data_IF_183825304667
#
_entry.id   IF_183825304667
#
_cell.length_a   1.000
_cell.length_b   1.000
_cell.length_c   1.000
_cell.angle_alpha   90.00
_cell.angle_beta   90.00
_cell.angle_gamma   90.00
#
_symmetry.space_group_name_H-M   'P 1'
#
loop_
_entity.id
_entity.type
_entity.pdbx_description
1 polymer ?
#
# COMPACT_ATOMS: atom_id res chain seq x y z
N UNK A 1 4.95 5.83 17.42
CA UNK A 1 3.74 4.88 17.47
C UNK A 1 2.40 5.05 17.32
N UNK A 2 2.37 5.66 19.13
CA UNK A 2 0.79 5.49 19.93
C UNK A 2 0.56 7.20 19.38
N UNK A 3 1.44 7.58 18.83
CA UNK A 3 1.01 9.62 18.26
C UNK A 3 0.41 9.21 17.10
N UNK A 4 0.46 8.47 15.83
CA UNK A 4 0.03 8.58 14.75
C UNK A 4 -1.72 7.87 14.90
N UNK A 5 -1.66 6.86 15.92
CA UNK A 5 -3.24 6.65 16.55
C UNK A 5 -3.93 7.43 16.54
N UNK A 6 -3.33 8.90 17.49
CA UNK A 6 -4.35 9.49 18.06
C UNK A 6 -4.62 10.90 16.79
N UNK A 7 -3.51 10.99 15.84
CA UNK A 7 -3.86 12.33 15.21
C UNK A 7 -5.43 11.24 13.82
N UNK A 8 -5.29 10.30 13.66
CA UNK A 8 -6.70 9.49 13.25
C UNK A 8 -8.03 9.95 13.43
N UNK A 9 -8.14 9.26 14.74
CA UNK A 9 -9.47 9.92 15.38
C UNK A 9 -9.90 11.32 14.72
N UNK A 10 -10.09 12.05 14.48
CA UNK A 10 -10.59 13.32 14.82
C UNK A 10 -10.65 13.94 13.18
N UNK A 11 -10.24 13.74 12.01
CA UNK A 11 -9.60 14.39 10.57
C UNK A 11 -10.33 14.35 9.64
N UNK A 12 -11.34 12.89 10.12
CA UNK A 12 -12.36 12.57 8.40
C UNK A 12 -13.07 12.01 9.45
N UNK A 13 -14.58 12.47 9.87
CA UNK A 13 -15.57 12.11 10.02
C UNK A 13 -16.81 11.58 8.84
N UNK A 14 -16.46 10.45 7.90
CA UNK A 14 -17.11 10.11 6.50
C UNK A 14 -18.08 10.51 6.65
N UNK A 15 -18.09 12.01 5.57
CA UNK A 15 -19.66 12.18 5.28
C UNK A 15 -20.54 11.47 4.79
N UNK A 16 -21.85 11.42 5.39
CA UNK A 16 -22.82 11.34 5.07
C UNK A 16 -23.36 11.15 3.51
N UNK A 17 -23.86 10.16 2.66
CA UNK A 17 -24.84 10.82 1.77
C UNK A 17 -25.67 12.06 2.71
N UNK A 18 -25.81 12.93 1.76
CA UNK A 18 -26.95 14.09 2.09
C UNK A 18 -28.51 13.13 1.71
N UNK A 19 -29.41 13.21 2.33
CA UNK A 19 -30.82 13.04 2.41
C UNK A 19 -31.00 13.00 1.16
N UNK A 20 -31.12 14.09 0.63
CA UNK A 20 -31.71 14.75 -0.79
C UNK A 20 -31.11 14.11 -2.38
N UNK A 21 -29.77 13.21 -2.04
CA UNK A 21 -28.87 12.72 -2.61
C UNK A 21 -29.44 11.38 -2.75
N UNK A 22 -29.34 10.58 -4.06
CA UNK A 22 -29.32 9.03 -4.09
C UNK A 22 -27.89 8.33 -4.85
N UNK A 23 -27.10 8.04 -4.42
CA UNK A 23 -25.83 7.38 -5.15
C UNK A 23 -26.35 6.42 -5.81
N UNK A 24 -26.09 6.50 -7.62
CA UNK A 24 -26.43 5.98 -8.79
C UNK A 24 -24.92 5.31 -9.23
N UNK A 25 -23.50 5.76 -8.64
CA UNK A 25 -22.40 4.74 -9.73
C UNK A 25 -21.70 4.73 -8.24
N UNK A 26 -20.71 3.91 -7.62
CA UNK A 26 -19.42 3.71 -7.20
C UNK A 26 -18.47 3.65 -8.27
N UNK A 27 -17.26 4.58 -8.34
CA UNK A 27 -15.97 3.92 -8.72
C UNK A 27 -15.17 3.79 -7.51
N UNK A 28 -14.46 3.03 -7.47
CA UNK A 28 -13.26 2.08 -6.56
C UNK A 28 -12.00 2.11 -7.12
N UNK A 29 -11.02 2.65 -6.76
CA UNK A 29 -9.39 2.24 -7.57
C UNK A 29 -8.79 1.93 -5.66
N UNK A 30 -8.38 0.97 -5.63
CA UNK A 30 -8.02 0.16 -4.06
C UNK A 30 -6.60 0.36 -4.33
N UNK A 31 -5.68 -0.14 -3.29
CA UNK A 31 -4.22 -0.73 -2.97
C UNK A 31 -4.64 -2.50 -2.88
N UNK A 32 -4.00 -3.06 -3.35
CA UNK A 32 -4.11 -4.22 -2.28
C UNK A 32 -3.68 -4.21 -1.53
N UNK A 33 -4.17 -5.23 -0.11
CA UNK A 33 -3.84 -4.93 1.47
C UNK A 33 -2.68 -5.45 1.45
N UNK A 34 -2.68 -5.54 2.72
CA UNK A 34 -0.95 -5.90 3.91
C UNK A 34 -0.52 -7.48 2.92
N UNK A 35 0.48 -7.38 2.79
CA UNK A 35 1.44 -8.31 2.24
C UNK A 35 2.45 -8.96 2.72
N UNK A 36 3.36 -9.82 2.56
CA UNK A 36 4.52 -10.15 3.00
C UNK A 36 5.31 -9.33 2.28
N UNK A 37 6.69 -9.43 2.70
CA UNK A 37 7.88 -8.99 2.55
C UNK A 37 8.55 -9.39 0.70
N UNK A 38 8.40 -9.23 0.11
CA UNK A 38 9.12 -9.28 -1.50
C UNK A 38 10.19 -10.24 -1.25
N UNK A 39 9.97 -11.09 -2.17
CA UNK A 39 11.82 -11.81 -2.18
C UNK A 39 12.84 -11.30 -2.27
N UNK A 40 12.90 -10.23 -2.72
CA UNK A 40 14.09 -8.83 -2.75
C UNK A 40 14.32 -8.87 -1.33
N UNK A 41 12.90 -8.49 -0.73
CA UNK A 41 13.44 -7.96 0.73
C UNK A 41 13.44 -9.04 1.94
N UNK A 42 13.26 -10.27 1.62
CA UNK A 42 13.41 -11.34 2.83
C UNK A 42 14.81 -11.53 2.53
N UNK A 43 15.43 -11.51 1.55
CA UNK A 43 17.01 -11.97 1.06
C UNK A 43 17.74 -11.02 1.99
N UNK A 44 17.01 -9.66 1.78
CA UNK A 44 17.99 -8.57 2.71
C UNK A 44 17.75 -8.27 3.99
N UNK A 45 16.82 -9.05 4.43
CA UNK A 45 16.60 -9.33 5.68
C UNK A 45 17.19 -10.35 6.38
N UNK A 46 17.51 -11.55 5.59
CA UNK A 46 18.66 -12.68 6.08
C UNK A 46 19.52 -11.91 5.97
N UNK A 47 20.77 -11.71 4.71
CA UNK A 47 21.08 -10.84 5.20
C UNK A 47 21.50 -10.10 6.32
N UNK A 48 20.72 -9.11 7.00
CA UNK A 48 20.57 -8.39 7.87
C UNK A 48 20.60 -9.08 9.34
N UNK A 49 20.44 -10.46 8.97
CA UNK A 49 20.36 -10.95 10.63
C UNK A 49 21.56 -11.83 11.01
N UNK A 50 23.06 -11.99 9.36
CA UNK A 50 23.87 -12.30 9.49
C UNK A 50 24.46 -11.45 10.15
N UNK A 51 24.58 -9.85 9.16
CA UNK A 51 24.96 -8.99 10.09
C UNK A 51 25.02 -8.73 11.58
N UNK A 52 23.79 -8.61 11.74
CA UNK A 52 23.45 -8.63 13.52
C UNK A 52 24.34 -8.94 14.26
N UNK A 53 24.57 -10.18 14.35
CA UNK A 53 24.88 -11.62 14.61
C UNK A 53 26.99 -11.33 14.82
N UNK A 54 26.93 -10.61 13.31
CA UNK A 54 28.18 -10.09 13.25
C UNK A 54 29.27 -8.72 14.16
N UNK A 55 27.71 -7.61 14.33
CA UNK A 55 28.25 -6.42 15.18
C UNK A 55 28.09 -6.80 16.38
N UNK A 56 27.24 -7.92 16.89
CA UNK A 56 27.26 -7.90 18.15
C UNK A 56 28.82 -9.27 18.80
N UNK A 57 29.09 -10.39 17.94
CA UNK A 57 30.33 -10.96 17.93
C UNK A 57 32.04 -9.78 18.28
N UNK A 58 31.72 -8.51 17.46
CA UNK A 58 32.33 -7.40 17.36
C UNK A 58 32.39 -6.84 18.82
N UNK A 59 30.96 -6.48 19.25
CA UNK A 59 31.10 -5.66 20.20
C UNK A 59 31.44 -6.35 21.50
N UNK A 60 31.13 -8.10 21.37
CA UNK A 60 31.67 -8.40 22.83
C UNK A 60 33.12 -9.25 22.65
N UNK A 61 33.92 -9.04 21.51
CA UNK A 61 35.83 -8.97 21.06
C UNK A 61 35.99 -7.43 21.99
N UNK A 62 35.45 -6.22 21.48
CA UNK A 62 35.75 -4.94 22.44
C UNK A 62 35.17 -4.83 23.62
N UNK A 63 34.79 -5.56 24.20
CA UNK A 63 34.08 -5.59 25.42
C UNK A 63 33.34 -4.26 25.75
N UNK A 64 32.35 -3.74 25.20
CA UNK A 64 31.50 -3.15 25.03
C UNK A 64 30.59 -3.41 26.13
N UNK A 65 30.17 -2.03 27.01
CA UNK A 65 29.02 -2.38 27.99
C UNK A 65 27.58 -2.67 27.32
N UNK A 66 27.31 -3.61 28.42
CA UNK A 66 26.17 -4.62 27.58
C UNK A 66 24.80 -3.58 27.75
N UNK A 67 24.69 -2.91 28.33
CA UNK A 67 23.67 -1.55 28.08
C UNK A 67 23.77 -1.22 26.91
N UNK A 68 25.12 -0.98 26.17
CA UNK A 68 25.21 -0.48 24.82
C UNK A 68 24.55 -1.62 23.86
N UNK A 69 24.68 -2.70 23.72
CA UNK A 69 24.12 -3.78 22.99
C UNK A 69 22.82 -3.95 23.22
N UNK A 70 21.83 -3.66 22.36
CA UNK A 70 20.72 -4.18 22.46
C UNK A 70 19.97 -5.62 22.68
N UNK A 71 19.43 -6.17 23.87
CA UNK A 71 19.34 -7.52 23.72
C UNK A 71 18.80 -8.71 22.96
N UNK A 72 18.13 -7.28 22.24
CA UNK A 72 17.43 -8.81 21.05
C UNK A 72 18.27 -9.39 19.63
N UNK A 73 19.36 -7.60 19.17
CA UNK A 73 20.29 -8.18 18.13
C UNK A 73 20.81 -9.28 18.26
N UNK A 74 21.56 -10.14 19.39
CA UNK A 74 22.15 -11.51 19.06
C UNK A 74 20.98 -12.39 19.28
N UNK A 75 19.67 -12.00 19.30
CA UNK A 75 18.84 -13.05 19.48
C UNK A 75 17.98 -13.08 18.26
N UNK A 76 18.10 -11.54 17.53
CA UNK A 76 17.70 -11.92 16.03
C UNK A 76 16.91 -12.84 15.65
N UNK A 77 16.35 -13.79 14.78
CA UNK A 77 16.03 -14.53 13.82
C UNK A 77 14.86 -14.28 12.74
N UNK A 78 15.13 -13.87 11.31
CA UNK A 78 13.92 -13.28 10.61
C UNK A 78 13.15 -14.37 10.98
N UNK A 79 11.97 -13.70 11.26
CA UNK A 79 10.41 -14.10 11.52
C UNK A 79 9.64 -14.79 9.65
N UNK A 80 10.79 -14.44 8.62
CA UNK A 80 10.40 -15.61 7.54
C UNK A 80 11.82 -15.93 7.37
N UNK A 81 12.40 -16.38 8.35
CA UNK A 81 13.11 -17.36 7.78
C UNK A 81 13.00 -18.98 7.17
N UNK A 82 13.27 -18.85 5.97
CA UNK A 82 12.70 -20.22 5.33
C UNK A 82 11.65 -20.01 4.35
N UNK A 83 11.35 -18.83 4.46
CA UNK A 83 10.30 -18.72 3.33
C UNK A 83 10.85 -18.29 1.72
N UNK A 84 10.55 -19.20 0.88
CA UNK A 84 10.77 -19.41 -0.62
C UNK A 84 10.12 -18.23 -1.22
N UNK A 85 8.73 -18.31 -1.14
CA UNK A 85 7.83 -17.01 -1.82
C UNK A 85 8.17 -15.89 -0.98
N UNK A 86 7.11 -14.65 -1.52
CA UNK A 86 7.54 -13.64 -1.06
C UNK A 86 6.35 -12.57 -1.55
N UNK A 87 5.46 -11.26 -1.23
CA UNK A 87 4.99 -10.38 -1.73
C UNK A 87 3.36 -11.08 -1.81
N UNK A 88 2.97 -12.11 -1.54
CA UNK A 88 2.09 -12.39 -0.92
C UNK A 88 1.25 -11.84 -0.26
N UNK A 89 -0.84 -11.59 -0.33
CA UNK A 89 -1.73 -10.94 0.39
C UNK A 89 -1.51 -12.04 1.65
N UNK A 90 -1.20 -11.49 2.95
CA UNK A 90 -1.27 -11.89 4.53
C UNK A 90 -2.83 -11.67 4.59
N UNK A 91 -3.03 -12.69 5.87
CA UNK A 91 -4.45 -13.04 6.51
C UNK A 91 -4.56 -11.70 7.10
N UNK A 92 -4.25 -10.54 7.40
CA UNK A 92 -4.13 -9.24 7.85
C UNK A 92 -4.92 -8.13 6.55
N UNK A 93 -4.09 -8.56 5.31
CA UNK A 93 -4.82 -7.90 4.35
C UNK A 93 -5.95 -8.55 3.75
N UNK A 94 -6.24 -9.87 3.98
CA UNK A 94 -7.38 -10.62 3.15
C UNK A 94 -8.56 -9.86 4.14
N UNK A 95 -8.55 -9.11 5.92
CA UNK A 95 -9.63 -9.01 6.56
C UNK A 95 -9.79 -7.67 6.59
N UNK A 96 -8.68 -6.39 6.14
CA UNK A 96 -8.40 -5.37 5.85
C UNK A 96 -9.30 -4.95 4.40
N UNK A 97 -9.63 -6.01 2.92
CA UNK A 97 -9.67 -5.82 2.23
C UNK A 97 -11.69 -6.50 2.27
N UNK A 98 -11.79 -7.57 2.81
CA UNK A 98 -13.16 -7.89 3.79
C UNK A 98 -14.06 -7.03 4.10
N UNK A 99 -13.01 -6.57 5.02
CA UNK A 99 -13.95 -5.41 5.91
C UNK A 99 -14.02 -4.19 5.10
N UNK A 100 -13.54 -3.98 4.30
CA UNK A 100 -13.37 -2.57 3.18
C UNK A 100 -14.76 -3.03 2.47
N UNK A 101 -14.74 -4.50 1.97
CA UNK A 101 -16.07 -4.63 1.15
C UNK A 101 -17.62 -4.52 2.01
N UNK A 102 -17.53 -4.89 3.13
CA UNK A 102 -18.52 -4.79 4.20
C UNK A 102 -19.17 -3.44 4.62
N UNK A 103 -18.30 -2.52 4.71
CA UNK A 103 -18.17 -1.14 4.76
C UNK A 103 -18.85 -0.36 3.71
N UNK A 104 -18.09 -0.61 2.34
CA UNK A 104 -18.45 0.26 1.40
C UNK A 104 -20.36 -0.37 1.26
N UNK A 105 -20.70 -2.34 1.37
CA UNK A 105 -22.03 -2.62 0.88
C UNK A 105 -22.81 -1.42 2.28
N UNK A 106 -22.49 -1.55 3.65
CA UNK A 106 -23.07 -0.52 4.30
C UNK A 106 -23.63 0.60 4.15
N UNK A 107 -22.40 1.21 3.31
CA UNK A 107 -22.30 3.22 3.28
C UNK A 107 -23.14 3.05 1.88
N UNK A 108 -23.20 2.21 0.89
CA UNK A 108 -23.78 2.23 0.02
C UNK A 108 -25.22 1.09 -0.55
N UNK A 109 -26.39 1.33 0.59
CA UNK A 109 -26.56 -0.32 0.74
C UNK A 109 -27.60 -0.57 -0.96
N UNK A 110 -28.39 1.01 -1.37
CA UNK A 110 -28.63 1.24 -2.59
C UNK A 110 -28.64 1.06 -4.17
N UNK A 111 -26.86 0.81 -3.84
CA UNK A 111 -26.29 0.33 -5.37
C UNK A 111 -25.93 -1.12 -4.61
N UNK A 112 -26.20 -1.38 -3.62
CA UNK A 112 -26.00 -3.18 -4.15
C UNK A 112 -26.95 -4.11 -3.17
N UNK A 113 -28.53 -3.28 -3.95
CA UNK A 113 -29.44 -4.10 -3.38
C UNK A 113 -29.34 -5.81 -4.17
N UNK A 114 -29.57 -5.61 -5.81
CA UNK A 114 -29.48 -6.43 -6.83
C UNK A 114 -28.46 -7.25 -6.65
N UNK A 115 -28.73 -8.64 -7.27
CA UNK A 115 -27.91 -10.11 -7.22
C UNK A 115 -26.57 -9.25 -8.33
N UNK A 116 -25.68 -10.64 -8.14
CA UNK A 116 -24.29 -9.87 -8.46
C UNK A 116 -24.43 -10.52 -9.86
N UNK A 117 -23.71 -9.61 -10.61
CA UNK A 117 -23.62 -9.37 -12.61
C UNK A 117 -22.73 -8.98 -12.95
N UNK A 118 -21.99 -9.93 -13.74
CA UNK A 118 -20.55 -8.58 -13.81
C UNK A 118 -20.51 -7.39 -14.22
N UNK A 119 -21.75 -7.23 -15.66
CA UNK A 119 -21.83 -6.46 -16.36
C UNK A 119 -22.44 -5.26 -15.31
N UNK A 120 -23.35 -5.27 -14.16
CA UNK A 120 -23.50 -4.57 -13.00
C UNK A 120 -22.95 -3.88 -12.18
N UNK A 121 -21.55 -5.23 -11.77
CA UNK A 121 -21.20 -4.90 -10.37
C UNK A 121 -19.84 -5.20 -11.02
N UNK A 122 -18.85 -4.57 -11.84
CA UNK A 122 -17.43 -4.43 -12.40
C UNK A 122 -16.47 -4.93 -11.65
N UNK A 123 -15.65 -5.98 -11.09
CA UNK A 123 -14.70 -6.29 -10.07
C UNK A 123 -13.47 -6.43 -11.45
N UNK A 124 -12.30 -5.80 -11.12
CA UNK A 124 -11.29 -6.07 -12.01
C UNK A 124 -9.65 -5.72 -10.85
N UNK A 125 -8.81 -6.56 -10.79
CA UNK A 125 -7.58 -6.73 -10.77
C UNK A 125 -6.68 -6.55 -11.70
N UNK A 126 -5.06 -6.01 -10.88
CA UNK A 126 -3.76 -6.16 -11.76
C UNK A 126 -3.86 -7.44 -11.95
N UNK A 127 -3.00 -8.41 -12.72
CA UNK A 127 -2.17 -9.54 -13.54
C UNK A 127 -1.29 -9.84 -12.54
N UNK A 128 -1.38 -9.33 -10.90
CA UNK A 128 -0.77 -9.75 -10.05
C UNK A 128 -1.36 -10.76 -8.82
N UNK A 129 -0.84 -11.82 -8.34
CA UNK A 129 -1.16 -12.67 -7.07
C UNK A 129 -2.45 -11.82 -5.75
N UNK A 130 -1.12 -11.09 -4.98
CA UNK A 130 -1.92 -10.27 -3.98
C UNK A 130 -3.23 -9.53 -4.60
N UNK A 131 -3.14 -8.55 -6.04
CA UNK A 131 -4.40 -7.43 -6.29
C UNK A 131 -5.03 -8.38 -6.45
N UNK A 132 -5.11 -9.50 -7.47
CA UNK A 132 -6.21 -10.09 -7.43
C UNK A 132 -6.89 -10.90 -6.18
N UNK A 133 -5.85 -11.43 -5.09
CA UNK A 133 -6.46 -11.43 -3.81
C UNK A 133 -7.46 -10.82 -3.29
N UNK A 134 -6.97 -9.24 -3.05
CA UNK A 134 -7.27 -8.31 -2.47
C UNK A 134 -8.87 -8.19 -3.00
N UNK A 135 -9.31 -8.49 -4.16
CA UNK A 135 -10.30 -8.05 -5.10
C UNK A 135 -11.10 -9.16 -4.68
N UNK A 136 -10.96 -10.48 -4.31
CA UNK A 136 -11.43 -11.89 -4.01
C UNK A 136 -11.29 -11.46 -2.62
N UNK A 137 -10.75 -11.21 -1.66
CA UNK A 137 -11.31 -10.68 -0.22
C UNK A 137 -12.30 -9.93 0.21
N UNK A 138 -11.85 -8.31 -0.90
CA UNK A 138 -13.26 -7.42 -1.29
C UNK A 138 -14.20 -7.88 -1.38
N UNK A 139 -14.45 -8.50 -2.42
CA UNK A 139 -15.66 -9.05 -2.92
C UNK A 139 -16.39 -10.22 -1.95
N UNK A 140 -16.01 -10.69 -1.21
CA UNK A 140 -16.44 -12.18 -0.14
C UNK A 140 -16.83 -11.29 1.03
N UNK A 141 -16.52 -10.03 1.72
CA UNK A 141 -16.92 -9.31 1.94
C UNK A 141 -18.01 -8.48 1.65
N UNK A 142 -18.40 -7.48 0.17
CA UNK A 142 -19.14 -6.73 -0.42
C UNK A 142 -20.47 -7.88 -0.41
N UNK A 143 -20.13 -9.35 -1.34
CA UNK A 143 -21.30 -9.86 -1.51
C UNK A 143 -22.05 -10.84 -0.04
N UNK A 144 -21.10 -10.47 0.80
CA UNK A 144 -21.34 -11.41 1.99
C UNK A 144 -22.87 -11.67 2.25
N UNK A 145 -23.82 -13.01 2.64
CA UNK A 145 -24.67 -13.11 2.43
C UNK A 145 -25.76 -12.75 1.86
N UNK A 146 -25.61 -12.68 0.58
CA UNK A 146 -25.93 -12.61 -0.87
C UNK A 146 -26.15 -13.91 -1.70
N UNK A 147 -25.72 -14.94 -1.04
CA UNK A 147 -25.84 -15.85 -1.81
C UNK A 147 -26.08 -17.34 -1.17
N UNK A 148 -25.80 -18.28 -1.24
CA UNK A 148 -26.28 -19.52 -0.71
C UNK A 148 -24.90 -20.85 -0.69
N UNK A 149 -23.86 -20.42 -0.63
CA UNK A 149 -22.63 -21.11 -0.93
C UNK A 149 -22.18 -21.23 0.90
N UNK A 150 -21.72 -21.98 1.30
CA UNK A 150 -21.28 -22.81 2.74
C UNK A 150 -22.05 -21.86 4.09
N UNK A 151 -21.91 -21.72 5.07
CA UNK A 151 -21.89 -21.17 6.19
C UNK A 151 -22.37 -19.61 5.78
N UNK A 152 -21.16 -18.67 5.33
CA UNK A 152 -20.92 -17.46 5.18
C UNK A 152 -22.31 -17.05 4.22
N UNK A 153 -23.13 -17.98 3.52
CA UNK A 153 -23.91 -17.57 2.21
C UNK A 153 -23.65 -16.56 1.20
N UNK A 154 -22.01 -16.86 1.16
CA UNK A 154 -21.22 -16.46 0.27
C UNK A 154 -22.00 -16.29 -1.47
N UNK A 155 -21.95 -15.30 -2.04
CA UNK A 155 -22.08 -15.13 -3.61
C UNK A 155 -20.92 -15.21 -4.69
N UNK A 156 -21.07 -15.92 -5.37
CA UNK A 156 -19.84 -16.79 -6.53
C UNK A 156 -19.69 -15.19 -7.07
N UNK A 157 -18.46 -14.49 -7.76
CA UNK A 157 -18.27 -13.42 -8.82
C UNK A 157 -17.18 -13.51 -9.45
N UNK A 158 -17.20 -12.97 -10.60
CA UNK A 158 -16.05 -13.12 -11.32
C UNK A 158 -14.64 -11.56 -11.04
N UNK A 159 -13.52 -11.90 -11.00
CA UNK A 159 -12.27 -10.99 -10.83
C UNK A 159 -11.84 -11.02 -12.19
N UNK A 160 -11.96 -9.62 -13.06
CA UNK A 160 -11.13 -9.73 -14.47
C UNK A 160 -9.59 -9.12 -14.16
N UNK A 161 -8.76 -9.60 -15.39
CA UNK A 161 -7.57 -8.62 -15.32
C UNK A 161 -7.13 -8.64 -16.64
N UNK A 162 -6.28 -7.36 -17.14
CA UNK A 162 -5.66 -7.02 -18.29
C UNK A 162 -4.76 -8.12 -18.25
N UNK A 163 -3.57 -7.83 -19.46
CA UNK A 163 -2.45 -8.65 -19.62
C UNK A 163 -1.51 -7.57 -19.19
N UNK A 164 -0.92 -8.23 -18.54
CA UNK A 164 0.29 -7.40 -16.92
C UNK A 164 1.44 -6.78 -18.38
N UNK A 165 0.90 -7.08 -19.40
CA UNK A 165 2.13 -6.36 -20.29
C UNK A 165 1.58 -4.91 -21.09
N UNK A 166 0.08 -5.18 -20.76
CA UNK A 166 -0.89 -3.79 -21.82
C UNK A 166 -1.77 -3.11 -20.86
N UNK A 167 -1.71 -3.53 -19.66
CA UNK A 167 -2.76 -3.25 -18.58
C UNK A 167 -2.13 -1.54 -18.24
N UNK A 168 -2.23 -0.77 -19.34
CA UNK A 168 -2.39 0.64 -19.21
C UNK A 168 -3.08 1.50 -18.49
N UNK A 169 -4.39 0.92 -17.90
CA UNK A 169 -5.17 1.33 -16.73
C UNK A 169 -4.92 1.35 -15.34
N UNK A 170 -4.50 -0.20 -15.05
CA UNK A 170 -4.18 -0.52 -13.41
C UNK A 170 -2.56 -0.34 -13.22
N UNK A 171 -1.77 -0.68 -14.50
CA UNK A 171 -0.49 -0.70 -14.50
C UNK A 171 0.65 0.10 -15.59
N UNK A 172 -0.11 1.59 -15.73
CA UNK A 172 0.14 2.57 -16.79
C UNK A 172 1.78 2.50 -16.66
N UNK A 173 2.20 2.53 -15.32
CA UNK A 173 3.58 2.69 -14.69
C UNK A 173 4.73 1.68 -14.94
N UNK A 174 4.14 0.75 -15.51
CA UNK A 174 5.19 -0.68 -16.58
C UNK A 174 4.39 -1.01 -18.07
N UNK A 175 3.65 -0.15 -18.45
CA UNK A 175 3.52 0.59 -20.08
C UNK A 175 3.93 1.42 -19.94
N UNK A 176 4.40 2.78 -19.35
CA UNK A 176 4.67 3.87 -19.89
C UNK A 176 6.18 3.98 -19.66
N UNK A 177 7.12 3.51 -21.30
CA UNK A 177 8.72 3.90 -20.91
C UNK A 177 9.41 5.03 -20.88
N UNK A 178 8.78 6.11 -21.17
CA UNK A 178 9.04 7.35 -20.85
C UNK A 178 9.34 7.68 -19.26
N UNK A 179 8.15 7.17 -18.54
CA UNK A 179 7.74 7.06 -17.04
C UNK A 179 8.98 5.62 -16.80
N UNK A 180 9.10 5.23 -17.04
CA UNK A 180 10.52 3.96 -17.05
C UNK A 180 11.98 4.67 -16.91
N UNK A 181 12.43 4.94 -17.83
CA UNK A 181 13.79 5.93 -18.58
C UNK A 181 13.64 6.93 -17.62
N UNK A 182 12.56 7.85 -16.99
CA UNK A 182 12.51 8.89 -16.29
C UNK A 182 13.16 8.48 -14.65
N UNK A 183 12.11 7.85 -14.58
CA UNK A 183 12.60 7.29 -13.01
C UNK A 183 13.87 6.18 -12.52
N UNK A 184 14.30 5.49 -13.59
CA UNK A 184 15.85 5.42 -13.52
C UNK A 184 16.68 6.12 -13.32
N UNK A 185 16.50 7.03 -14.46
CA UNK A 185 17.35 8.04 -14.56
C UNK A 185 17.24 8.88 -12.80
N UNK A 186 16.54 9.41 -12.38
CA UNK A 186 15.91 9.73 -11.20
C UNK A 186 16.09 9.61 -9.81
N UNK A 187 16.21 8.23 -10.03
CA UNK A 187 16.32 7.54 -8.89
C UNK A 187 17.92 7.46 -8.36
N UNK A 188 19.05 7.60 -8.64
CA UNK A 188 20.38 8.12 -7.67
C UNK A 188 20.04 9.55 -7.56
N UNK A 189 19.68 10.40 -8.22
CA UNK A 189 20.03 11.55 -7.81
C UNK A 189 19.06 11.84 -6.58
N UNK A 190 17.68 10.75 -6.20
CA UNK A 190 16.57 10.72 -4.99
C UNK A 190 17.19 10.06 -4.01
N UNK A 191 18.10 9.34 -4.02
CA UNK A 191 18.92 8.44 -3.14
C UNK A 191 19.89 9.28 -2.82
N UNK A 192 20.58 10.50 -3.46
CA UNK A 192 22.21 11.35 -3.01
C UNK A 192 21.02 12.20 -2.13
N UNK A 193 19.46 12.71 -2.45
CA UNK A 193 18.84 13.68 -1.29
C UNK A 193 18.87 12.69 -0.36
N UNK A 194 18.58 11.89 0.46
CA UNK A 194 18.20 10.90 1.00
C UNK A 194 19.51 11.02 2.32
N UNK A 195 20.88 10.99 1.89
CA UNK A 195 21.87 10.86 2.43
C UNK A 195 22.41 11.02 3.59
N UNK A 196 21.62 13.13 3.16
CA UNK A 196 22.16 13.84 4.65
C UNK A 196 21.39 13.03 5.62
N UNK A 197 20.13 12.49 5.29
CA UNK A 197 19.31 11.89 6.73
C UNK A 197 19.70 10.52 7.16
N UNK A 198 20.08 10.37 6.06
CA UNK A 198 20.60 8.29 6.45
C UNK A 198 22.22 8.59 7.04
N UNK A 199 23.20 9.55 6.84
CA UNK A 199 23.89 10.03 7.79
C UNK A 199 24.04 10.34 9.22
N UNK A 200 23.43 11.56 8.97
CA UNK A 200 22.78 11.87 10.75
C UNK A 200 22.27 10.77 11.38
N UNK A 201 21.45 10.12 10.76
CA UNK A 201 20.80 9.22 11.86
C UNK A 201 21.78 7.77 12.38
N UNK A 202 22.68 7.27 10.91
CA UNK A 202 24.00 6.50 11.14
C UNK A 202 24.91 7.04 12.02
N UNK A 203 25.33 8.00 11.77
CA UNK A 203 26.03 8.46 13.34
C UNK A 203 26.00 8.59 14.82
N UNK A 204 24.17 9.00 14.76
CA UNK A 204 23.30 8.86 16.02
C UNK A 204 23.34 7.79 16.81
N UNK A 205 23.10 6.71 15.74
CA UNK A 205 22.92 5.29 16.20
C UNK A 205 23.84 4.95 16.33
N UNK A 206 24.97 4.68 15.90
CA UNK A 206 26.37 4.48 15.98
C UNK A 206 26.89 4.79 17.54
N UNK A 207 26.96 5.68 17.61
CA UNK A 207 27.15 6.60 18.61
C UNK A 207 26.34 5.98 20.04
N UNK A 208 25.55 6.07 19.56
CA UNK A 208 24.08 5.52 20.73
C UNK A 208 24.49 3.81 21.45
N UNK A 209 25.18 3.36 20.47
CA UNK A 209 25.21 2.07 20.46
C UNK A 209 26.18 1.61 21.14
N UNK A 210 27.49 2.00 20.44
CA UNK A 210 28.74 1.45 19.89
C UNK A 210 29.41 0.61 18.88
N UNK A 211 28.23 0.35 17.99
CA UNK A 211 27.91 -0.66 17.14
C UNK A 211 28.44 -0.09 16.06
N UNK A 212 29.68 -0.68 15.02
CA UNK A 212 29.84 0.03 13.69
C UNK A 212 28.92 -0.40 12.50
N UNK A 213 27.81 0.22 13.02
CA UNK A 213 26.35 0.29 11.99
C UNK A 213 26.89 1.16 10.57
N UNK A 214 26.60 0.45 9.18
CA UNK A 214 26.75 1.25 8.26
C UNK A 214 25.55 2.33 7.87
N UNK A 215 24.98 2.59 7.05
CA UNK A 215 24.26 3.50 6.29
C UNK A 215 23.52 2.22 5.70
N UNK A 216 23.38 1.47 5.29
CA UNK A 216 22.83 0.17 4.44
C UNK A 216 22.23 -0.45 5.99
N UNK A 217 22.60 -0.76 6.99
CA UNK A 217 22.25 -1.61 8.15
C UNK A 217 21.05 -0.60 8.63
N UNK A 218 21.55 0.65 8.83
CA UNK A 218 20.80 1.69 9.45
C UNK A 218 19.36 1.52 7.88
N UNK A 219 19.68 1.56 6.89
CA UNK A 219 18.16 1.41 5.63
C UNK A 219 17.64 0.42 6.03
N UNK A 220 18.21 -0.81 6.28
CA UNK A 220 18.10 -2.48 6.16
C UNK A 220 17.03 -2.32 7.73
N UNK A 221 17.28 -2.03 8.47
CA UNK A 221 16.86 -1.56 10.26
C UNK A 221 15.33 -0.41 10.24
N UNK A 222 15.64 0.67 9.37
CA UNK A 222 14.27 0.85 9.21
C UNK A 222 13.25 0.21 8.38
N UNK A 223 13.76 -0.99 7.70
CA UNK A 223 12.49 -1.38 6.78
C UNK A 223 12.00 -2.48 7.65
N UNK A 224 13.05 -3.02 8.24
CA UNK A 224 12.82 -3.88 9.55
C UNK A 224 11.50 -3.72 10.44
N UNK A 225 12.06 -2.17 10.77
CA UNK A 225 11.08 -1.63 11.93
C UNK A 225 9.67 -1.65 11.26
N UNK A 226 9.35 -1.02 10.44
CA UNK A 226 8.35 -0.33 9.29
C UNK A 226 7.70 -2.20 9.17
N UNK A 227 8.15 -3.17 8.82
CA UNK A 227 7.89 -4.50 8.85
C UNK A 227 7.48 -5.47 10.54
N UNK A 228 7.99 -5.25 10.94
CA UNK A 228 7.88 -5.82 12.50
C UNK A 228 6.67 -4.94 12.95
N UNK A 229 6.51 -3.20 12.73
CA UNK A 229 5.87 -2.67 13.43
C UNK A 229 3.80 -2.92 13.19
N UNK A 230 4.27 -3.39 11.43
CA UNK A 230 2.78 -3.52 10.56
C UNK A 230 2.17 -4.85 10.76
N UNK A 231 3.44 -6.09 10.61
CA UNK A 231 2.99 -7.07 10.13
C UNK A 231 3.07 -7.80 11.76
N UNK A 232 3.61 -8.06 12.41
CA UNK A 232 3.55 -8.79 13.68
C UNK A 232 3.45 -7.84 14.96
N UNK A 233 3.08 -6.40 14.92
CA UNK A 233 3.05 -5.66 15.99
C UNK A 233 3.92 -5.47 17.33
N UNK A 234 5.60 -5.80 16.34
CA UNK A 234 6.54 -5.44 16.63
C UNK A 234 7.05 -3.74 17.37
N UNK A 235 7.51 -3.72 17.89
CA UNK A 235 7.61 -2.10 18.40
C UNK A 235 9.16 -1.65 19.49
N UNK A 236 9.19 -2.76 19.76
CA UNK A 236 10.30 -3.24 20.99
C UNK A 236 11.38 -3.69 20.43
N UNK A 237 11.52 -3.86 18.89
CA UNK A 237 13.39 -4.50 18.55
C UNK A 237 14.06 -3.59 17.57
N UNK A 238 13.83 -3.65 16.18
CA UNK A 238 14.15 -2.66 15.13
C UNK A 238 13.97 -1.32 15.37
N UNK A 239 13.01 -0.76 15.72
CA UNK A 239 12.04 0.26 16.04
C UNK A 239 12.59 1.32 17.46
N UNK A 240 13.21 0.74 18.09
CA UNK A 240 13.59 0.99 19.53
C UNK A 240 14.66 1.63 18.94
N UNK A 241 15.75 1.22 17.94
CA UNK A 241 16.84 1.54 17.58
C UNK A 241 16.64 3.28 17.42
N UNK A 242 15.55 3.70 16.98
CA UNK A 242 15.50 4.88 16.24
C UNK A 242 14.54 5.85 17.55
N UNK A 243 14.88 7.13 17.78
CA UNK A 243 14.07 8.03 18.76
C UNK A 243 13.13 8.74 17.57
N UNK A 244 12.00 9.06 18.12
CA UNK A 244 10.96 9.77 17.28
C UNK A 244 11.22 10.82 16.95
N UNK A 245 12.23 11.62 16.75
CA UNK A 245 12.48 12.45 15.43
C UNK A 245 12.93 12.11 14.57
N UNK A 246 14.31 10.76 14.13
CA UNK A 246 14.97 10.22 13.83
C UNK A 246 13.57 9.62 12.88
N UNK A 247 12.83 8.36 13.48
CA UNK A 247 11.42 8.04 12.82
C UNK A 247 11.16 9.32 11.93
N UNK A 248 10.49 10.49 12.36
CA UNK A 248 10.09 11.29 11.49
C UNK A 248 10.24 11.83 10.21
N UNK A 249 12.21 11.76 10.17
CA UNK A 249 13.23 12.07 10.00
C UNK A 249 12.89 11.02 8.27
N UNK A 250 13.18 9.50 8.95
CA UNK A 250 12.88 8.56 7.58
C UNK A 250 11.60 8.71 7.22
N UNK A 251 10.41 8.58 8.05
CA UNK A 251 9.28 8.77 6.79
C UNK A 251 9.26 9.66 6.32
N UNK A 252 10.11 10.93 6.11
CA UNK A 252 9.71 12.09 5.67
C UNK A 252 10.83 11.82 4.29
N UNK A 253 11.82 11.44 4.46
CA UNK A 253 12.82 10.73 3.53
C UNK A 253 12.01 9.57 2.42
N UNK A 254 11.35 8.88 2.79
CA UNK A 254 10.48 7.48 2.12
C UNK A 254 9.62 8.78 1.62
N UNK A 255 8.80 9.43 2.16
CA UNK A 255 7.77 10.33 1.36
C UNK A 255 8.28 11.32 0.68
N UNK A 256 9.62 11.67 0.49
CA UNK A 256 10.65 12.70 -0.47
C UNK A 256 10.69 11.69 -2.30
N UNK A 257 11.04 10.74 -1.41
CA UNK A 257 11.40 9.34 -2.98
C UNK A 257 9.68 9.24 -3.18
N UNK A 258 8.49 8.68 -2.70
CA UNK A 258 7.85 8.98 -3.26
C UNK A 258 6.89 10.19 -4.01
N UNK A 259 7.11 11.19 -3.06
CA UNK A 259 6.54 12.74 -4.16
C UNK A 259 7.43 12.61 -5.60
N UNK A 260 8.56 12.41 -5.45
CA UNK A 260 9.68 12.86 -6.70
C UNK A 260 9.50 11.72 -7.51
N UNK A 261 9.59 10.76 -7.41
CA UNK A 261 9.47 9.44 -8.58
C UNK A 261 8.07 8.81 -8.87
N UNK A 262 7.27 9.58 -8.10
CA UNK A 262 5.58 8.65 -8.00
C UNK A 262 4.47 9.59 -8.12
N UNK A 263 4.91 10.74 -7.06
CA UNK A 263 4.08 11.79 -7.03
C UNK A 263 3.95 13.51 -7.93
N UNK A 264 3.88 14.36 -7.30
CA UNK A 264 4.10 15.34 -7.73
C UNK A 264 5.08 16.27 -8.71
N UNK A 265 6.26 15.45 -7.83
CA UNK A 265 7.51 15.65 -8.31
C UNK A 265 7.90 16.23 -9.80
N UNK A 266 7.42 15.11 -10.97
CA UNK A 266 7.23 15.54 -12.33
C UNK A 266 5.62 14.76 -12.37
N UNK A 267 5.26 15.67 -13.78
CA UNK A 267 3.60 15.65 -14.32
C UNK A 267 4.07 14.83 -14.90
N UNK A 268 4.49 13.93 -15.74
CA UNK A 268 4.62 12.61 -15.89
C UNK A 268 4.73 11.22 -14.97
N UNK A 269 4.39 11.54 -13.86
CA UNK A 269 4.74 10.49 -13.02
C UNK A 269 2.74 10.22 -12.83
N UNK A 270 2.26 10.86 -13.01
CA UNK A 270 0.55 11.32 -12.76
C UNK A 270 -0.10 11.08 -14.24
N UNK A 271 0.51 12.26 -15.23
CA UNK A 271 0.00 12.20 -16.61
C UNK A 271 -0.19 10.64 -17.45
N UNK A 272 0.54 9.45 -17.29
CA UNK A 272 0.61 8.46 -17.79
C UNK A 272 -0.66 7.68 -16.90
N UNK A 273 -1.65 7.93 -15.86
CA UNK A 273 -2.61 7.88 -15.67
C UNK A 273 -3.79 7.91 -16.47
N UNK A 274 -3.69 8.98 -17.20
CA UNK A 274 -4.98 9.48 -18.02
C UNK A 274 -5.86 8.30 -18.56
N UNK A 275 -4.88 7.55 -19.24
CA UNK A 275 -6.26 6.05 -19.21
C UNK A 275 -7.09 5.80 -18.14
N UNK A 276 -6.53 5.55 -17.32
CA UNK A 276 -7.84 5.11 -15.85
C UNK A 276 -8.18 6.61 -15.54
N UNK A 277 -8.31 7.66 -15.57
CA UNK A 277 -9.30 9.01 -15.37
C UNK A 277 -10.14 8.81 -16.73
N UNK A 278 -9.90 8.50 -17.83
CA UNK A 278 -10.66 8.50 -18.98
C UNK A 278 -12.03 7.77 -18.70
N UNK A 279 -11.87 6.08 -17.81
CA UNK A 279 -11.94 5.14 -17.57
C UNK A 279 -13.06 5.38 -16.44
N UNK A 280 -12.73 6.00 -16.10
CA UNK A 280 -13.40 6.68 -14.43
C UNK A 280 -14.79 7.44 -14.89
N UNK A 281 -14.44 8.43 -15.69
CA UNK A 281 -15.38 9.86 -15.95
C UNK A 281 -16.17 8.83 -17.03
N UNK A 282 -15.89 7.80 -18.24
CA UNK A 282 -17.03 7.40 -19.04
C UNK A 282 -17.83 5.93 -17.95
N UNK A 283 -17.49 5.84 -17.00
CA UNK A 283 -18.18 4.90 -16.63
C UNK A 283 -19.22 5.38 -15.62
N UNK A 284 -19.00 7.10 -15.10
CA UNK A 284 -19.74 7.78 -14.51
C UNK A 284 -20.49 8.83 -15.51
N UNK A 285 -20.34 8.78 -16.50
CA UNK A 285 -21.25 9.23 -17.54
C UNK A 285 -22.30 8.51 -17.93
N UNK A 286 -21.54 7.02 -18.33
CA UNK A 286 -22.62 6.06 -18.59
C UNK A 286 -23.66 5.81 -18.22
N UNK A 287 -23.60 5.60 -16.44
CA UNK A 287 -24.34 5.73 -15.34
C UNK A 287 -25.10 7.17 -14.61
N UNK A 288 -24.62 7.91 -15.55
CA UNK A 288 -25.75 9.09 -15.57
C UNK A 288 -26.78 8.74 -16.62
N UNK A 289 -26.12 8.36 -17.75
CA UNK A 289 -27.43 8.32 -18.98
C UNK A 289 -27.79 7.31 -18.89
N UNK A 290 -27.70 6.18 -18.20
CA UNK A 290 -28.43 5.30 -18.15
C UNK A 290 -29.60 5.85 -17.10
N UNK A 291 -29.57 6.85 -15.81
CA UNK A 291 -30.54 7.06 -14.90
C UNK A 291 -31.49 7.80 -15.75
N UNK A 292 -30.78 9.19 -16.49
CA UNK A 292 -31.77 9.98 -17.49
C UNK A 292 -32.64 9.20 -18.26
N UNK A 293 -32.18 7.80 -19.17
CA UNK A 293 -32.86 7.59 -20.00
C UNK A 293 -33.86 6.23 -19.00
N UNK A 294 -34.14 6.27 -17.94
CA UNK A 294 -34.75 5.78 -17.25
C UNK A 294 -34.73 3.76 -17.34
N UNK A 295 -33.11 3.22 -17.45
CA UNK A 295 -33.13 2.14 -18.21
C UNK A 295 -33.62 1.10 -16.90
N UNK A 296 -33.90 0.13 -17.12
CA UNK A 296 -34.12 -1.00 -15.70
C UNK A 296 -32.91 -1.06 -15.25
N UNK A 297 -33.12 -1.42 -13.68
CA UNK A 297 -32.36 -2.09 -12.64
C UNK A 297 -31.95 -3.52 -13.17
N UNK A 298 -30.23 -3.35 -12.49
CA UNK A 298 -29.52 -4.14 -13.35
C UNK A 298 -29.10 -4.17 -14.68
N UNK A 299 -29.54 -3.39 -16.01
CA UNK A 299 -28.99 -2.77 -17.30
C UNK A 299 -27.82 -2.58 -17.30
N UNK A 300 -27.09 -1.77 -16.09
CA UNK A 300 -26.26 -0.55 -16.21
C UNK A 300 -25.36 -1.10 -15.01
N UNK A 301 -24.42 -0.70 -15.49
CA UNK A 301 -22.97 -0.63 -14.06
C UNK A 301 -23.48 0.17 -13.26
N UNK A 302 -23.50 -0.41 -12.20
CA UNK A 302 -23.94 0.78 -10.95
C UNK A 302 -22.22 0.60 -9.99
N UNK A 303 -21.26 -0.27 -10.25
CA UNK A 303 -19.95 -0.23 -9.69
C UNK A 303 -18.91 -0.85 -10.22
N UNK A 304 -17.74 0.15 -10.08
CA UNK A 304 -16.37 -0.50 -11.25
C UNK A 304 -15.28 -0.67 -10.16
N UNK A 305 -15.06 -1.29 -9.56
CA UNK A 305 -13.96 -1.80 -8.48
C UNK A 305 -12.64 -2.13 -9.02
N UNK A 306 -11.98 -1.55 -8.99
CA UNK A 306 -10.43 -1.79 -9.47
C UNK A 306 -9.23 -2.12 -8.06
N UNK A 307 -8.55 -3.19 -8.19
CA UNK A 307 -7.84 -3.23 -7.30
C UNK A 307 -6.07 -3.41 -7.93
N UNK A 308 -5.43 -2.20 -7.26
CA UNK A 308 -3.76 -2.56 -7.94
C UNK A 308 -2.60 -2.18 -6.97
N UNK A 309 -1.87 -1.10 -7.10
CA UNK A 309 -0.52 -1.14 -6.45
C UNK A 309 -0.57 0.65 -6.38
N UNK A 310 0.37 0.84 -5.13
CA UNK A 310 0.61 2.36 -4.50
C UNK A 310 1.09 2.70 -5.46
N UNK A 311 1.80 2.39 -6.63
CA UNK A 311 2.35 2.71 -8.07
C UNK A 311 1.54 2.94 -9.24
N UNK A 312 -0.13 2.85 -8.63
CA UNK A 312 -1.59 3.30 -9.25
C UNK A 312 -2.11 4.51 -8.67
N UNK A 313 -2.28 3.97 -7.43
CA UNK A 313 -2.84 4.93 -5.89
C UNK A 313 -2.22 6.56 -6.11
N UNK A 314 -1.07 6.64 -6.05
CA UNK A 314 -0.44 8.06 -5.76
C UNK A 314 -0.03 8.50 -6.76
N UNK A 315 0.22 8.28 -8.28
CA UNK A 315 -0.12 8.59 -9.53
C UNK A 315 -1.99 9.38 -9.87
N UNK A 316 -2.73 8.20 -9.63
CA UNK A 316 -3.92 8.41 -9.71
C UNK A 316 -4.40 9.62 -9.14
N UNK A 317 -4.30 9.39 -7.46
CA UNK A 317 -4.81 10.92 -6.61
C UNK A 317 -3.84 12.45 -7.19
N UNK A 318 -2.77 11.99 -7.41
CA UNK A 318 -2.52 13.31 -8.03
C UNK A 318 -3.00 13.76 -9.69
N UNK A 319 -3.33 12.92 -10.06
CA UNK A 319 -3.91 13.38 -11.45
C UNK A 319 -5.38 13.71 -11.23
N UNK A 320 -6.09 13.44 -10.23
CA UNK A 320 -7.27 14.01 -8.98
C UNK A 320 -7.09 15.48 -8.93
N UNK A 321 -5.95 15.85 -8.66
CA UNK A 321 -5.28 17.00 -8.33
C UNK A 321 -5.74 17.32 -6.87
N UNK A 322 -5.59 16.11 -5.97
CA UNK A 322 -5.55 15.38 -4.64
C UNK A 322 -4.49 15.94 -3.72
N UNK A 323 -4.64 16.63 -2.85
CA UNK A 323 -3.12 16.51 -1.81
C UNK A 323 -2.17 17.73 -2.52
N UNK A 324 -2.85 18.65 -3.21
CA UNK A 324 -1.94 19.62 -3.78
C UNK A 324 -1.74 20.79 -3.02
N UNK A 325 -0.62 21.06 -2.10
CA UNK A 325 -0.99 22.19 -1.10
C UNK A 325 -1.38 23.74 -2.17
N UNK A 326 -2.32 24.27 -2.10
CA UNK A 326 -2.71 25.29 -2.49
C UNK A 326 -2.03 26.77 -2.48
N UNK A 327 -0.51 26.60 -1.76
CA UNK A 327 0.15 27.42 -1.99
C UNK A 327 1.49 27.63 -2.96
N UNK A 328 0.81 27.79 -4.15
CA UNK A 328 1.71 28.34 -5.10
C UNK A 328 1.28 30.13 -5.13
#
# INVERSE_FOLDING_TARGET
>A
YSVSKDVTQNLIEGSKVPSECTPIHLNLVARHGTRSPTKKRLRELESLAGRLKELVRDAEARNLPSDKVPGWLGKWVSPWKGEVKGGELIRQGEDELYQLGVRVRERFPTLFEEDYHPDVYTIRATQIPRASASAVAFGMGLFSEKGDLGPGRNRAFAVTSENRASDTKLRFFECCQNYKSYRNAKEPAVDKLKEPVLNKITASVVKRHGLSFTKQDVSSLWFLCKQEASLLNVTNQSCELFTPSEVALLEWADDLEVFILKGYGNSLNYKMGVPLLEDVLHSMEAAIKAREENLPPGSYEKARLRFAHAETIVPFSCLLGLFLDASG
#
